data_IF_986889006314
#
_entry.id   IF_986889006314
#
_cell.length_a   1.000
_cell.length_b   1.000
_cell.length_c   1.000
_cell.angle_alpha   90.00
_cell.angle_beta   90.00
_cell.angle_gamma   90.00
#
_symmetry.space_group_name_H-M   'P 1'
#
loop_
_entity.id
_entity.type
_entity.pdbx_description
1 polymer ?
#
# COMPACT_ATOMS: atom_id res chain seq x y z
N UNK A 1 26.13 -19.86 -10.45
CA UNK A 1 25.65 -18.47 -9.87
C UNK A 1 24.42 -18.61 -10.84
N UNK A 2 23.69 -19.26 -10.27
CA UNK A 2 21.92 -19.53 -10.73
C UNK A 2 21.25 -19.04 -9.60
N UNK A 3 21.49 -19.14 -8.21
CA UNK A 3 21.06 -19.15 -7.27
C UNK A 3 20.07 -17.66 -6.76
N UNK A 4 20.81 -16.40 -7.30
CA UNK A 4 20.57 -15.53 -7.25
C UNK A 4 19.11 -15.35 -7.57
N UNK A 5 18.67 -15.76 -8.68
CA UNK A 5 17.72 -14.99 -9.75
C UNK A 5 16.50 -15.53 -9.54
N UNK A 6 16.86 -16.57 -8.70
CA UNK A 6 15.22 -17.55 -7.98
C UNK A 6 14.52 -16.16 -6.89
N UNK A 7 15.38 -15.86 -6.01
CA UNK A 7 15.21 -14.65 -5.24
C UNK A 7 14.59 -13.93 -5.47
N UNK A 8 14.44 -13.44 -6.29
CA UNK A 8 14.06 -11.73 -7.26
C UNK A 8 13.10 -12.06 -8.04
N UNK A 9 12.45 -13.22 -8.17
CA UNK A 9 11.10 -13.75 -8.69
C UNK A 9 10.07 -13.04 -7.82
N UNK A 10 9.68 -11.63 -8.49
CA UNK A 10 8.04 -11.24 -7.71
C UNK A 10 7.33 -12.04 -7.24
N UNK A 11 6.70 -12.64 -6.11
CA UNK A 11 5.74 -13.34 -5.71
C UNK A 11 4.62 -13.11 -6.23
N UNK A 12 4.41 -13.80 -8.02
CA UNK A 12 3.33 -13.51 -8.51
C UNK A 12 2.17 -14.34 -8.49
N UNK A 13 1.40 -14.06 -7.87
CA UNK A 13 0.19 -14.58 -7.49
C UNK A 13 -1.06 -14.29 -6.50
N UNK A 14 -2.10 -14.95 -6.11
CA UNK A 14 -3.00 -15.03 -5.15
C UNK A 14 -2.60 -14.06 -3.59
N UNK A 15 -0.97 -14.79 -3.60
CA UNK A 15 -0.81 -14.15 -2.18
C UNK A 15 0.35 -13.07 -2.38
N UNK A 16 0.93 -12.82 -3.32
CA UNK A 16 1.44 -11.20 -3.50
C UNK A 16 0.99 -10.27 -2.97
N UNK A 17 2.35 -9.89 -2.23
CA UNK A 17 2.36 -8.58 -1.54
C UNK A 17 1.99 -7.61 -2.35
N UNK A 18 1.32 -6.55 -2.39
CA UNK A 18 1.09 -5.62 -3.50
C UNK A 18 1.36 -3.93 -2.33
N UNK A 19 2.18 -3.07 -2.41
CA UNK A 19 2.16 -1.32 -1.96
C UNK A 19 2.02 -0.50 -2.96
N UNK A 20 1.11 0.37 -3.19
CA UNK A 20 1.23 1.24 -4.07
C UNK A 20 0.67 3.00 -3.18
N UNK A 21 1.65 3.36 -3.37
CA UNK A 21 1.36 4.97 -3.01
C UNK A 21 0.45 5.82 -3.43
N UNK A 22 -0.39 6.46 -2.61
CA UNK A 22 -1.14 7.23 -3.02
C UNK A 22 -1.14 8.57 -2.40
N UNK A 23 -0.45 9.62 -3.17
CA UNK A 23 -0.50 10.75 -2.78
C UNK A 23 -0.80 11.85 -2.70
N UNK A 24 -2.23 11.81 -3.53
CA UNK A 24 -3.49 13.02 -3.33
C UNK A 24 -4.55 12.33 -1.89
N UNK A 25 -5.63 13.02 -1.86
CA UNK A 25 -6.88 12.81 -0.90
C UNK A 25 -7.29 11.34 -1.63
N UNK A 26 -7.60 10.28 -0.69
CA UNK A 26 -8.17 8.95 -0.87
C UNK A 26 -9.64 9.54 -0.59
N UNK A 27 -10.69 8.65 -1.33
CA UNK A 27 -12.00 8.23 -1.02
C UNK A 27 -12.29 6.91 -1.33
N UNK A 28 -13.56 7.11 -0.13
CA UNK A 28 -13.60 5.55 0.06
C UNK A 28 -15.46 5.76 -0.29
N UNK A 29 -15.46 5.03 -0.72
CA UNK A 29 -17.31 5.44 -1.14
C UNK A 29 -17.93 6.98 -1.57
N UNK A 30 -17.04 7.61 -2.04
CA UNK A 30 -17.01 8.94 -2.08
C UNK A 30 -16.84 9.46 -1.14
N UNK A 31 -15.97 8.92 0.00
CA UNK A 31 -16.32 9.89 1.13
C UNK A 31 -14.59 10.06 1.60
N UNK A 32 -13.68 11.41 1.60
CA UNK A 32 -12.68 11.90 1.95
C UNK A 32 -12.37 10.96 3.25
N UNK A 33 -11.11 10.55 3.01
CA UNK A 33 -10.62 9.31 4.15
C UNK A 33 -9.52 10.44 4.96
N UNK A 34 -9.82 10.48 6.18
CA UNK A 34 -8.85 11.01 6.97
C UNK A 34 -7.89 10.05 8.51
N UNK A 35 -7.30 10.52 8.37
CA UNK A 35 -6.36 9.68 9.74
C UNK A 35 -6.77 9.99 10.79
N UNK A 36 -7.59 9.23 11.82
CA UNK A 36 -8.04 9.21 13.13
C UNK A 36 -6.82 9.38 14.22
N UNK A 37 -5.36 9.26 13.68
CA UNK A 37 -4.45 9.28 13.97
C UNK A 37 -3.83 11.14 14.22
N UNK A 38 -3.54 11.59 12.85
CA UNK A 38 -2.61 12.76 12.78
C UNK A 38 -3.93 13.73 12.34
N UNK A 39 -4.88 13.79 11.63
CA UNK A 39 -5.17 14.13 11.00
C UNK A 39 -5.32 14.55 9.33
N UNK A 40 -4.55 13.64 8.59
CA UNK A 40 -4.32 13.91 7.45
C UNK A 40 -4.84 13.76 6.29
N UNK A 41 -4.96 14.10 5.33
CA UNK A 41 -6.02 13.49 4.38
C UNK A 41 -5.39 13.09 3.21
N UNK A 42 -3.86 12.98 2.86
CA UNK A 42 -2.87 12.47 1.84
C UNK A 42 -1.62 11.60 2.23
N UNK A 43 -1.44 11.41 1.09
CA UNK A 43 0.06 10.68 1.89
C UNK A 43 -0.96 9.12 2.31
N UNK A 44 -0.93 8.40 1.19
CA UNK A 44 -1.56 7.18 1.83
C UNK A 44 -0.67 5.93 1.02
N UNK A 45 -0.88 4.70 1.99
CA UNK A 45 -0.30 3.62 1.57
C UNK A 45 -1.31 2.79 1.21
N UNK A 46 -1.46 2.19 0.27
CA UNK A 46 -2.69 0.84 -0.07
C UNK A 46 -1.62 -0.36 -0.01
N UNK A 47 -1.72 -1.60 0.81
CA UNK A 47 -1.06 -2.58 0.81
C UNK A 47 -2.53 -4.08 0.61
N UNK A 48 -2.36 -4.37 -0.10
CA UNK A 48 -2.91 -5.45 -1.06
C UNK A 48 -2.11 -6.60 -0.49
N UNK A 49 -2.95 -8.08 0.19
CA UNK A 49 -2.47 -8.89 0.75
C UNK A 49 -3.51 -9.86 0.60
N UNK A 50 -3.16 -10.87 -0.22
CA UNK A 50 -4.31 -12.05 -0.02
C UNK A 50 -5.29 -11.13 -0.62
N UNK A 51 -6.41 -11.88 0.14
CA UNK A 51 -8.09 -10.70 -0.16
C UNK A 51 -8.17 -9.46 0.58
N UNK A 52 -7.36 -8.82 1.09
CA UNK A 52 -7.29 -7.85 2.21
C UNK A 52 -6.92 -6.69 1.57
N UNK A 53 -7.41 -5.64 1.55
CA UNK A 53 -6.87 -4.34 1.46
C UNK A 53 -6.48 -3.46 2.86
N UNK A 54 -5.38 -2.73 3.03
CA UNK A 54 -5.25 -1.77 4.24
C UNK A 54 -4.69 -0.70 3.86
N UNK A 55 -5.11 0.16 4.13
CA UNK A 55 -4.46 1.48 4.50
C UNK A 55 -3.94 1.87 5.58
N UNK A 56 -2.89 2.71 4.72
CA UNK A 56 -1.74 3.18 5.93
C UNK A 56 -1.13 4.64 5.39
N UNK A 57 -1.55 5.42 6.93
CA UNK A 57 -1.45 6.79 6.64
C UNK A 57 0.57 6.79 6.80
N UNK A 58 0.98 7.69 6.50
CA UNK A 58 2.36 8.36 6.45
C UNK A 58 2.94 8.13 7.84
N UNK A 59 1.74 8.32 8.96
CA UNK A 59 2.14 8.52 10.64
C UNK A 59 2.02 7.02 11.27
N UNK A 60 2.18 6.16 10.28
CA UNK A 60 2.05 4.64 10.72
C UNK A 60 0.64 3.90 11.01
N UNK A 61 -0.32 4.67 11.32
CA UNK A 61 -1.66 4.44 11.61
C UNK A 61 -2.20 3.46 10.29
N UNK A 62 -2.77 2.21 10.56
CA UNK A 62 -2.79 1.62 9.68
C UNK A 62 -4.51 0.58 10.00
N UNK A 63 -5.19 0.62 8.91
CA UNK A 63 -6.15 -0.15 8.98
C UNK A 63 -6.57 -1.32 7.99
N UNK A 64 -7.60 -2.39 8.03
CA UNK A 64 -8.08 -3.01 7.26
C UNK A 64 -9.17 -2.56 6.78
N UNK A 65 -9.13 -1.93 5.23
CA UNK A 65 -10.58 -1.54 4.49
C UNK A 65 -11.63 -2.76 4.23
N UNK A 66 -12.16 -3.04 4.83
CA UNK A 66 -13.08 -4.23 4.24
C UNK A 66 -13.94 -3.97 2.69
N UNK A 67 -14.45 -2.17 2.42
CA UNK A 67 -14.94 -2.54 1.48
C UNK A 67 -14.19 -2.13 -0.02
N UNK A 68 -12.87 -2.21 0.11
CA UNK A 68 -12.02 -2.05 -1.08
C UNK A 68 -11.48 -3.76 -1.58
N UNK A 69 -12.62 -3.91 -2.38
CA UNK A 69 -12.21 -5.79 -2.73
C UNK A 69 -10.67 -5.28 -3.66
N UNK A 70 -10.12 -7.06 -3.88
CA UNK A 70 -8.99 -7.00 -4.63
C UNK A 70 -9.28 -6.63 -6.23
N UNK A 71 -10.52 -6.36 -7.05
CA UNK A 71 -10.53 -6.02 -8.24
C UNK A 71 -10.88 -4.54 -7.86
N UNK A 72 -11.17 -3.80 -6.81
CA UNK A 72 -11.21 -2.02 -6.73
C UNK A 72 -9.87 -2.11 -6.13
N UNK A 73 -9.04 -2.52 -5.81
CA UNK A 73 -7.85 -2.23 -5.19
C UNK A 73 -6.50 -2.17 -7.20
N UNK A 74 -7.22 -3.26 -7.53
CA UNK A 74 -5.92 -3.29 -9.28
C UNK A 74 -7.17 -2.44 -9.97
N UNK A 75 -7.89 -1.44 -9.57
CA UNK A 75 -8.60 -0.73 -10.86
C UNK A 75 -7.96 0.47 -10.36
N UNK A 76 -7.66 0.97 -8.85
CA UNK A 76 -7.35 2.32 -8.28
C UNK A 76 -5.99 2.30 -8.91
N UNK A 77 -5.06 0.52 -8.69
CA UNK A 77 -4.38 1.38 -9.17
C UNK A 77 -3.55 0.99 -9.93
N UNK A 78 -4.01 0.93 -11.83
CA UNK A 78 -4.04 1.08 -12.46
C UNK A 78 -3.76 -0.16 -13.50
N UNK A 79 -4.09 -1.09 -13.16
CA UNK A 79 -3.90 -2.83 -13.78
C UNK A 79 -2.84 -3.66 -12.85
N UNK A 80 -2.76 -4.84 -13.08
CA UNK A 80 -2.33 -6.14 -12.27
C UNK A 80 -1.22 -5.99 -11.86
N UNK A 81 -0.51 -4.86 -12.34
CA UNK A 81 0.98 -4.97 -12.12
C UNK A 81 1.61 -3.69 -11.09
N UNK A 82 0.71 -3.47 -10.05
CA UNK A 82 1.05 -2.55 -8.82
C UNK A 82 2.27 -3.89 -8.36
N UNK A 83 3.45 -2.97 -8.10
CA UNK A 83 5.00 -3.70 -7.57
C UNK A 83 4.64 -4.27 -6.28
N UNK A 84 4.65 -5.60 -6.73
CA UNK A 84 5.39 -6.70 -5.81
C UNK A 84 6.54 -6.53 -4.65
N UNK A 85 6.26 -6.90 -3.57
CA UNK A 85 7.12 -7.09 -2.34
C UNK A 85 7.33 -8.19 -1.56
N UNK A 86 8.78 -8.70 -1.57
CA UNK A 86 8.71 -10.12 -0.91
C UNK A 86 8.20 -9.92 0.61
N UNK A 87 7.90 -8.88 1.03
CA UNK A 87 7.05 -8.45 2.62
C UNK A 87 6.24 -7.79 2.40
N UNK A 88 4.87 -7.16 3.74
CA UNK A 88 4.67 -5.95 3.80
C UNK A 88 6.00 -4.54 3.98
N UNK A 89 7.05 -5.29 5.03
CA UNK A 89 7.66 -4.13 5.79
C UNK A 89 8.70 -4.00 4.36
N UNK A 90 9.24 -4.70 3.52
CA UNK A 90 10.08 -4.46 2.43
C UNK A 90 8.82 -3.27 1.14
N UNK A 91 7.94 -3.65 1.90
CA UNK A 91 7.17 -2.72 0.73
C UNK A 91 6.91 -1.09 1.32
N UNK A 92 6.84 -0.92 2.85
CA UNK A 92 6.82 -0.03 3.71
C UNK A 92 8.01 0.61 3.46
N UNK A 93 9.55 0.29 3.78
CA UNK A 93 10.51 0.62 3.50
C UNK A 93 11.11 1.27 2.32
N UNK A 94 10.70 0.51 0.61
CA UNK A 94 10.88 0.99 -0.19
C UNK A 94 9.65 2.16 -0.65
N UNK A 95 8.41 2.47 -0.16
CA UNK A 95 7.47 3.19 -0.13
C UNK A 95 7.64 4.30 0.98
N UNK A 96 9.03 4.82 1.85
CA UNK A 96 8.80 5.55 3.15
C UNK A 96 8.12 5.54 3.73
N UNK A 97 7.12 4.43 4.26
CA UNK A 97 6.31 4.13 5.10
C UNK A 97 6.52 3.44 6.04
N UNK A 98 7.57 3.13 6.59
CA UNK A 98 8.20 2.31 7.23
C UNK A 98 8.41 3.20 8.86
N UNK A 99 8.20 4.52 8.73
CA UNK A 99 8.03 5.60 9.82
C UNK A 99 9.15 6.78 10.08
N UNK A 100 10.21 6.24 8.75
CA UNK A 100 11.69 7.40 8.67
C UNK A 100 10.67 8.41 8.38
N UNK A 101 9.80 8.68 7.67
CA UNK A 101 9.08 10.22 7.03
C UNK A 101 8.04 10.36 7.65
N UNK A 102 7.71 9.56 9.27
CA UNK A 102 6.37 9.85 9.71
C UNK A 102 6.21 11.51 10.07
N UNK A 103 4.82 11.84 10.04
CA UNK A 103 4.68 13.27 10.01
C UNK A 103 4.94 14.46 8.60
N UNK A 104 5.82 13.38 7.79
CA UNK A 104 6.41 14.33 6.79
C UNK A 104 5.22 14.33 5.29
N UNK A 105 4.59 15.28 4.88
CA UNK A 105 3.70 15.47 3.96
C UNK A 105 3.89 15.89 3.06
N UNK A 106 4.66 15.64 1.83
CA UNK A 106 4.75 16.68 0.68
C UNK A 106 4.05 17.33 -0.29
N UNK A 107 3.93 18.00 -1.04
CA UNK A 107 2.90 18.55 -1.45
C UNK A 107 3.09 18.73 -3.06
#
# INVERSE_FOLDING_TARGET
MLQLQAETRPADGPGAIRCVGHSRELALGGIPVMCSVCRARRDWLLINHGRNVWVRCRCGNQWLEPEISRADFDALVGGPHGTTYPSVEAGLAALGFDGVFAGIYLE
#
